data_IF_523025851738
#
_entry.id   IF_523025851738
#
_cell.length_a   1.000
_cell.length_b   1.000
_cell.length_c   1.000
_cell.angle_alpha   90.00
_cell.angle_beta   90.00
_cell.angle_gamma   90.00
#
_symmetry.space_group_name_H-M   'P 1'
#
loop_
_entity.id
_entity.type
_entity.pdbx_description
1 polymer ?
#
# COMPACT_ATOMS: atom_id res chain seq x y z
N UNK A 1 -2.90 4.15 -0.99
CA UNK A 1 -3.23 2.61 -1.19
C UNK A 1 -3.80 1.99 0.08
N UNK A 2 -3.02 2.08 0.83
CA UNK A 2 -4.06 1.72 2.84
C UNK A 2 -4.72 1.92 2.80
N UNK A 3 -5.60 2.87 2.63
CA UNK A 3 -6.85 2.70 2.80
C UNK A 3 -7.78 2.49 2.10
N UNK A 4 -7.29 2.24 0.56
CA UNK A 4 -7.57 1.35 -0.59
C UNK A 4 -7.86 0.17 -0.30
N UNK A 5 -7.10 -0.18 0.44
CA UNK A 5 -6.87 -1.51 0.86
C UNK A 5 -7.87 -2.02 2.02
N UNK A 6 -7.90 -1.30 2.88
CA UNK A 6 -8.83 -0.97 4.18
C UNK A 6 -9.91 -1.90 3.43
N UNK A 7 -10.47 -0.47 2.64
CA UNK A 7 -12.01 -0.13 2.34
C UNK A 7 -12.48 -1.57 1.63
N UNK A 8 -10.80 -1.85 1.08
CA UNK A 8 -11.77 -3.41 -0.07
C UNK A 8 -11.43 -4.72 0.27
N UNK A 9 -11.04 -4.73 1.70
CA UNK A 9 -11.31 -6.39 2.60
C UNK A 9 -12.32 -6.06 3.41
N UNK A 10 -13.05 -4.91 3.67
CA UNK A 10 -14.05 -4.69 4.48
C UNK A 10 -14.98 -5.01 3.61
N UNK A 11 -14.98 -4.48 2.05
CA UNK A 11 -16.61 -4.57 1.82
C UNK A 11 -16.58 -5.88 0.26
N UNK A 12 -15.64 -6.40 -0.14
CA UNK A 12 -15.31 -7.45 -1.42
C UNK A 12 -14.65 -8.38 -0.06
N UNK A 13 -15.63 -9.60 0.71
CA UNK A 13 -15.54 -10.68 1.58
C UNK A 13 -15.15 -12.06 0.76
N UNK A 14 -15.76 -12.03 -0.35
CA UNK A 14 -15.16 -12.88 -1.01
C UNK A 14 -14.25 -12.78 -2.06
N UNK A 15 -12.88 -13.22 -1.65
CA UNK A 15 -11.60 -12.76 -1.79
C UNK A 15 -11.33 -13.71 -3.07
N UNK A 16 -12.25 -14.94 -3.58
CA UNK A 16 -12.16 -15.79 -5.21
C UNK A 16 -12.82 -14.90 -6.48
N UNK A 17 -14.27 -13.61 -5.80
CA UNK A 17 -14.44 -13.09 -6.80
C UNK A 17 -13.47 -12.85 -7.86
N UNK A 18 -14.08 -12.71 -9.33
CA UNK A 18 -13.32 -12.35 -10.45
C UNK A 18 -13.69 -10.55 -11.06
N UNK A 19 -13.10 -10.17 -10.47
CA UNK A 19 -13.10 -8.63 -11.32
C UNK A 19 -12.66 -8.12 -12.41
N UNK A 20 -13.23 -7.75 -13.23
CA UNK A 20 -12.61 -7.15 -14.65
C UNK A 20 -11.81 -5.96 -14.40
N UNK A 21 -10.61 -6.04 -15.05
CA UNK A 21 -9.82 -4.71 -15.03
C UNK A 21 -10.25 -3.74 -16.01
N UNK A 22 -10.72 -2.92 -15.48
CA UNK A 22 -11.51 -1.62 -16.59
C UNK A 22 -10.51 -0.96 -17.65
N UNK A 23 -10.97 -0.82 -18.78
CA UNK A 23 -9.90 -0.33 -20.06
C UNK A 23 -9.70 0.66 -19.63
N UNK A 24 -10.47 1.61 -20.33
CA UNK A 24 -10.33 3.24 -20.29
C UNK A 24 -9.13 4.13 -18.82
N UNK A 25 -10.16 3.69 -17.67
CA UNK A 25 -9.66 4.43 -16.36
C UNK A 25 -8.16 3.43 -16.32
N UNK A 26 -7.90 2.47 -16.69
CA UNK A 26 -6.35 1.85 -16.46
C UNK A 26 -5.53 2.50 -17.56
N UNK A 27 -5.77 2.55 -18.64
CA UNK A 27 -4.85 3.38 -19.53
C UNK A 27 -4.67 4.77 -19.26
N UNK A 28 -5.81 5.53 -18.77
CA UNK A 28 -5.32 7.01 -18.02
C UNK A 28 -4.19 7.19 -17.08
N UNK A 29 -4.56 5.41 -16.06
CA UNK A 29 -3.71 5.39 -14.93
C UNK A 29 -1.80 5.41 -15.21
N UNK A 30 -1.63 4.51 -17.01
CA UNK A 30 -0.53 4.26 -17.41
C UNK A 30 -0.19 5.42 -18.44
N UNK A 31 -0.75 6.26 -18.47
CA UNK A 31 -0.67 7.06 -19.23
C UNK A 31 0.22 8.59 -18.56
N UNK A 32 -0.60 8.74 -17.07
CA UNK A 32 -0.06 9.75 -16.17
C UNK A 32 1.50 9.03 -15.52
N UNK A 33 2.10 7.63 -15.97
CA UNK A 33 3.13 6.91 -15.06
C UNK A 33 2.68 6.37 -13.94
N UNK A 34 1.81 5.73 -13.72
CA UNK A 34 1.34 5.13 -12.38
C UNK A 34 2.17 3.85 -12.27
N UNK A 35 2.77 3.62 -11.57
CA UNK A 35 2.95 1.84 -10.60
C UNK A 35 2.36 1.30 -11.23
N UNK A 36 2.54 0.07 -11.66
CA UNK A 36 1.60 -0.94 -12.52
C UNK A 36 1.98 -2.40 -11.73
N UNK A 37 0.95 -2.96 -11.58
CA UNK A 37 1.09 -4.56 -11.27
C UNK A 37 1.70 -5.53 -12.53
N UNK A 38 0.69 -5.61 -13.72
CA UNK A 38 1.62 -5.90 -14.99
C UNK A 38 0.01 -6.64 -15.33
N UNK A 39 -1.22 -7.04 -14.71
CA UNK A 39 -2.44 -7.62 -15.00
C UNK A 39 -3.21 -6.43 -16.42
N UNK A 40 -3.15 -6.46 -17.61
CA UNK A 40 -3.66 -6.29 -18.48
C UNK A 40 -5.42 -5.40 -18.50
N UNK A 41 -5.57 -4.26 -19.15
CA UNK A 41 -6.84 -3.66 -19.29
C UNK A 41 -7.83 -5.20 -19.84
N UNK A 42 -9.47 -5.03 -19.42
CA UNK A 42 -9.94 -5.70 -20.06
C UNK A 42 -9.95 -7.86 -19.06
N UNK A 43 -9.03 -7.94 -18.70
CA UNK A 43 -8.57 -9.24 -17.58
C UNK A 43 -8.93 -9.27 -16.33
N UNK A 44 -9.72 -10.71 -16.32
CA UNK A 44 -10.69 -10.93 -15.47
C UNK A 44 -9.84 -11.30 -13.75
N UNK A 45 -9.68 -10.77 -12.59
CA UNK A 45 -8.82 -11.10 -11.55
C UNK A 45 -9.19 -11.19 -10.58
N UNK A 46 -8.71 -12.22 -9.69
CA UNK A 46 -9.25 -12.43 -8.18
C UNK A 46 -9.03 -11.09 -7.04
N UNK A 47 -9.92 -11.45 -6.59
CA UNK A 47 -10.07 -9.85 -5.48
C UNK A 47 -8.96 -10.08 -4.77
N UNK A 48 -8.40 -11.09 -4.88
CA UNK A 48 -6.88 -11.67 -3.63
C UNK A 48 -5.88 -10.94 -4.29
N UNK A 49 -5.57 -11.64 -5.85
CA UNK A 49 -4.57 -11.21 -6.64
C UNK A 49 -4.37 -9.31 -6.63
N UNK A 50 -5.58 -8.89 -6.67
CA UNK A 50 -5.64 -7.69 -7.20
C UNK A 50 -5.32 -7.14 -5.53
N UNK A 51 -5.69 -7.47 -4.13
CA UNK A 51 -5.50 -6.74 -2.62
C UNK A 51 -3.88 -6.81 -2.67
N UNK A 52 -2.81 -8.01 -3.20
CA UNK A 52 -1.62 -8.53 -3.59
C UNK A 52 -1.21 -7.48 -4.40
N UNK A 53 -1.25 -7.43 -5.82
CA UNK A 53 -1.18 -6.27 -6.95
C UNK A 53 -1.51 -4.90 -6.63
N UNK A 54 -2.30 -4.60 -5.56
CA UNK A 54 -2.05 -2.92 -4.70
C UNK A 54 -1.08 -2.71 -4.08
N UNK A 55 -0.82 -4.12 -2.86
CA UNK A 55 -0.02 -3.53 -2.18
C UNK A 55 1.42 -3.49 -2.18
N UNK A 56 1.84 -4.85 -2.97
CA UNK A 56 3.13 -5.29 -3.12
C UNK A 56 3.95 -4.43 -3.98
N UNK A 57 3.60 -4.69 -5.49
CA UNK A 57 3.97 -3.45 -6.63
C UNK A 57 3.51 -2.56 -6.60
N UNK A 58 2.56 -2.11 -5.99
CA UNK A 58 2.06 -0.69 -6.06
C UNK A 58 1.55 -0.60 -7.07
N UNK A 59 0.09 -1.33 -7.67
CA UNK A 59 -0.54 -1.66 -9.05
C UNK A 59 -1.37 -0.47 -9.15
N UNK A 60 -1.44 0.05 -9.55
CA UNK A 60 -2.88 1.38 -9.87
C UNK A 60 -4.02 0.93 -10.28
N UNK A 61 -3.72 -0.01 -11.64
CA UNK A 61 -5.01 -0.99 -12.24
C UNK A 61 -5.96 -1.94 -11.08
N UNK A 62 -5.18 -2.45 -10.37
CA UNK A 62 -5.81 -2.91 -9.33
C UNK A 62 -6.53 -1.88 -7.83
N UNK A 63 -5.76 -0.81 -8.10
CA UNK A 63 -6.76 0.29 -6.95
C UNK A 63 -7.79 0.61 -8.04
N UNK A 64 -7.94 0.74 -9.07
CA UNK A 64 -8.87 1.36 -10.11
C UNK A 64 -10.05 0.37 -10.10
N UNK A 65 -9.66 -1.42 -10.62
CA UNK A 65 -10.10 -2.38 -10.41
C UNK A 65 -11.03 -2.59 -9.17
N UNK A 66 -10.37 -2.39 -8.08
CA UNK A 66 -11.24 -2.50 -6.96
C UNK A 66 -12.06 -1.53 -6.65
N UNK A 67 -12.28 -0.29 -6.90
CA UNK A 67 -12.42 1.49 -6.84
C UNK A 67 -13.68 0.72 -7.60
N UNK A 68 -13.88 0.77 -9.01
CA UNK A 68 -14.84 0.74 -10.05
C UNK A 68 -15.91 -0.34 -9.27
N UNK A 69 -15.28 -1.55 -8.55
CA UNK A 69 -16.19 -2.82 -8.17
C UNK A 69 -17.03 -2.32 -6.94
N UNK A 70 -16.33 -1.27 -6.08
CA UNK A 70 -17.17 -1.32 -5.13
C UNK A 70 -18.16 -0.17 -5.05
N UNK A 71 -17.82 1.01 -6.10
CA UNK A 71 -18.50 2.25 -6.16
C UNK A 71 -18.93 2.62 -7.29
N UNK A 72 -18.64 1.89 -8.37
CA UNK A 72 -18.83 2.01 -9.82
C UNK A 72 -17.94 3.09 -10.77
N UNK A 73 -17.48 4.27 -9.85
CA UNK A 73 -16.48 5.03 -10.18
C UNK A 73 -15.12 5.25 -9.27
N UNK A 74 -14.18 5.81 -9.86
CA UNK A 74 -12.47 6.20 -9.19
C UNK A 74 -13.70 7.24 -8.38
N UNK A 75 -14.02 8.18 -8.79
CA UNK A 75 -14.72 9.34 -7.79
C UNK A 75 -15.68 9.39 -6.99
N UNK A 76 -16.44 8.37 -7.12
CA UNK A 76 -17.64 7.74 -6.19
C UNK A 76 -17.04 6.81 -5.13
N UNK A 77 -15.54 6.29 -5.41
CA UNK A 77 -14.81 5.76 -4.45
C UNK A 77 -13.69 6.43 -3.72
N UNK A 78 -13.14 8.00 -4.06
CA UNK A 78 -12.59 9.07 -3.56
C UNK A 78 -13.72 9.54 -2.37
N UNK A 79 -15.39 9.68 -2.93
CA UNK A 79 -15.82 10.14 -1.72
C UNK A 79 -16.19 8.83 -0.54
N UNK A 80 -16.53 7.90 -1.12
CA UNK A 80 -16.44 6.88 0.01
C UNK A 80 -15.02 7.09 1.12
N UNK A 81 -13.90 6.68 0.08
CA UNK A 81 -12.37 6.98 1.10
C UNK A 81 -12.60 8.51 2.15
N UNK A 82 -13.17 9.30 1.78
CA UNK A 82 -13.09 10.49 2.37
C UNK A 82 -14.40 10.62 3.54
N UNK A 83 -15.30 9.83 3.40
CA UNK A 83 -16.03 9.28 4.63
C UNK A 83 -15.18 8.68 5.39
N UNK A 84 -14.90 7.08 4.90
CA UNK A 84 -13.69 6.14 5.99
C UNK A 84 -13.21 6.60 6.80
N UNK A 85 -12.35 7.63 5.77
CA UNK A 85 -11.23 8.15 6.92
C UNK A 85 -11.60 9.40 7.98
N UNK A 86 -12.91 10.12 7.59
CA UNK A 86 -13.46 11.20 8.89
C UNK A 86 -13.80 10.14 10.09
N UNK A 87 -14.21 8.77 9.86
CA UNK A 87 -14.84 7.73 10.83
C UNK A 87 -13.90 7.45 11.35
N UNK A 88 -12.33 7.90 10.92
CA UNK A 88 -11.28 6.98 11.34
C UNK A 88 -10.67 7.84 12.32
N UNK A 89 -10.89 9.50 12.17
CA UNK A 89 -10.56 10.10 12.75
C UNK A 89 -9.61 10.76 12.01
N UNK A 90 -9.14 10.80 10.85
CA UNK A 90 -8.07 11.25 9.84
C UNK A 90 -8.60 12.30 9.26
N UNK A 91 -8.60 13.83 10.15
CA UNK A 91 -9.22 15.08 9.93
C UNK A 91 -8.49 16.14 9.05
N UNK A 92 -7.31 15.47 9.17
CA UNK A 92 -5.90 16.22 8.03
C UNK A 92 -5.93 15.78 6.73
N UNK A 93 -6.74 14.87 6.04
CA UNK A 93 -6.29 14.20 5.11
C UNK A 93 -8.07 14.62 3.71
N UNK A 94 -7.41 14.18 2.82
CA UNK A 94 -8.23 14.23 1.55
C UNK A 94 -8.02 13.31 0.14
N UNK A 95 -8.69 12.63 -0.14
CA UNK A 95 -8.54 11.67 -1.32
C UNK A 95 -9.10 11.75 -2.63
N UNK A 96 -8.69 12.11 -3.89
CA UNK A 96 -9.37 12.12 -4.81
C UNK A 96 -9.67 10.78 -5.81
N UNK A 97 -8.41 9.89 -5.57
CA UNK A 97 -8.54 8.66 -6.34
C UNK A 97 -7.62 7.45 -5.34
N UNK A 98 -8.00 6.35 -6.25
CA UNK A 98 -7.93 5.34 -5.19
C UNK A 98 -6.17 4.99 -5.39
N UNK A 99 -5.32 5.36 -6.14
CA UNK A 99 -4.05 4.97 -6.52
C UNK A 99 -3.02 5.66 -5.79
N UNK A 100 -3.83 7.22 -5.41
CA UNK A 100 -2.45 7.83 -4.60
C UNK A 100 -1.42 8.85 -5.43
N UNK A 101 -1.94 8.72 -6.64
CA UNK A 101 -1.18 9.30 -8.01
C UNK A 101 -2.02 10.94 -7.29
N UNK A 102 -0.48 11.87 -7.61
CA UNK A 102 -0.23 13.30 -7.23
C UNK A 102 -1.89 14.08 -7.63
N UNK A 103 -2.60 14.91 -6.88
CA UNK A 103 -3.15 15.83 -7.46
C UNK A 103 -3.14 16.77 -6.28
N UNK A 104 -3.83 18.26 -6.46
CA UNK A 104 -3.44 19.61 -5.73
C UNK A 104 -4.43 19.18 -4.34
N UNK A 105 -5.61 18.92 -4.45
CA UNK A 105 -6.33 18.36 -3.32
C UNK A 105 -6.54 16.70 -2.70
N UNK A 106 -5.13 16.28 -3.23
CA UNK A 106 -4.71 15.09 -2.71
C UNK A 106 -3.93 14.83 -1.32
N UNK A 107 -4.19 15.22 -0.25
CA UNK A 107 -3.37 15.74 0.56
C UNK A 107 -3.55 14.44 1.90
N UNK A 108 -2.81 14.30 3.30
CA UNK A 108 -2.80 13.53 4.46
C UNK A 108 -1.49 14.15 5.18
N UNK A 109 -1.47 13.58 6.66
CA UNK A 109 -0.48 14.23 7.47
C UNK A 109 0.03 12.43 7.87
N UNK A 110 1.23 12.45 8.44
CA UNK A 110 1.57 11.11 8.61
C UNK A 110 1.06 10.32 10.20
N UNK A 111 0.18 11.50 10.71
CA UNK A 111 -0.28 11.02 12.06
C UNK A 111 -1.64 10.58 11.88
N UNK A 112 -2.20 11.36 10.27
CA UNK A 112 -3.44 10.24 10.16
C UNK A 112 -3.19 9.14 9.48
N UNK A 113 -2.06 8.90 8.66
CA UNK A 113 -1.89 7.26 8.11
C UNK A 113 -1.46 6.43 9.50
N UNK A 114 -0.86 6.57 10.67
CA UNK A 114 -0.65 6.27 11.53
C UNK A 114 -2.11 5.92 12.11
N UNK A 115 -2.89 6.82 12.46
CA UNK A 115 -4.25 6.37 12.93
C UNK A 115 -5.05 5.09 12.15
N UNK A 116 -4.55 5.25 10.29
CA UNK A 116 -5.26 4.65 9.51
C UNK A 116 -4.92 3.09 9.61
N UNK A 117 -3.10 3.13 10.24
CA UNK A 117 -2.57 1.53 10.30
C UNK A 117 -2.71 1.27 11.27
N UNK A 118 -3.24 1.77 12.42
CA UNK A 118 -3.41 1.16 13.98
C UNK A 118 -4.97 0.69 13.51
N UNK A 119 -5.72 0.63 12.80
CA UNK A 119 -7.18 0.60 13.18
C UNK A 119 -7.02 -0.88 11.60
N UNK A 120 -5.94 -0.29 10.66
CA UNK A 120 -6.17 -1.57 9.52
C UNK A 120 -5.80 -2.73 9.52
N UNK A 121 -4.67 -2.80 10.51
CA UNK A 121 -3.92 -4.24 11.37
C UNK A 121 -4.85 -4.92 12.11
N UNK A 122 -5.95 -4.43 12.87
CA UNK A 122 -6.72 -5.12 12.97
C UNK A 122 -7.73 -6.22 12.76
N UNK A 123 -7.49 -6.29 11.13
CA UNK A 123 -8.25 -6.98 9.88
C UNK A 123 -7.08 -7.79 9.40
N UNK A 124 -7.48 -9.19 9.89
CA UNK A 124 -6.65 -10.52 9.32
C UNK A 124 -6.17 -10.25 8.28
N UNK A 125 -7.15 -9.89 6.86
CA UNK A 125 -7.28 -9.79 5.79
C UNK A 125 -6.31 -8.58 5.56
N UNK A 126 -6.17 -7.66 5.68
CA UNK A 126 -5.38 -6.38 5.62
C UNK A 126 -4.22 -6.89 6.13
N UNK A 127 -3.99 -6.95 7.37
CA UNK A 127 -2.73 -7.62 7.72
C UNK A 127 -1.82 -9.02 7.33
N UNK A 128 -2.16 -9.68 6.70
CA UNK A 128 -1.97 -10.94 5.87
C UNK A 128 -0.80 -10.14 4.62
N UNK A 129 -1.72 -9.18 3.82
CA UNK A 129 -1.04 -9.09 2.62
C UNK A 129 -0.60 -7.84 2.74
N UNK A 130 -0.64 -7.04 4.06
CA UNK A 130 0.46 -5.57 4.18
C UNK A 130 1.54 -6.46 5.01
N UNK A 131 1.39 -7.61 5.26
CA UNK A 131 2.66 -8.06 6.05
C UNK A 131 4.05 -8.96 4.89
N UNK A 132 2.92 -9.32 3.72
CA UNK A 132 3.93 -10.16 2.82
C UNK A 132 4.25 -9.44 2.27
N UNK A 133 5.71 -10.84 2.28
CA UNK A 133 6.73 -10.17 1.26
C UNK A 133 7.12 -10.00 -0.57
N UNK A 134 6.43 -11.48 -0.47
CA UNK A 134 6.07 -11.98 -2.33
C UNK A 134 5.20 -12.81 -2.06
N UNK A 135 4.52 -12.60 -3.42
CA UNK A 135 3.17 -13.32 -3.44
C UNK A 135 3.33 -13.83 -5.12
N UNK A 136 2.99 -15.12 -5.37
CA UNK A 136 2.34 -15.30 -7.06
C UNK A 136 0.98 -15.42 -7.23
N UNK A 137 0.50 -14.76 -8.19
CA UNK A 137 -1.06 -14.63 -8.42
C UNK A 137 -1.40 -15.81 -9.55
N UNK A 138 -2.46 -15.91 -9.11
CA UNK A 138 -3.03 -17.44 -9.67
C UNK A 138 -2.65 -17.37 -11.54
N UNK A 139 -2.99 -18.18 -11.81
CA UNK A 139 -2.56 -17.80 -13.50
C UNK A 139 -3.68 -17.54 -14.22
N UNK A 140 -3.46 -16.74 -14.97
CA UNK A 140 -4.45 -15.69 -15.83
C UNK A 140 -4.16 -16.31 -17.59
N UNK A 141 -4.94 -15.56 -18.45
CA UNK A 141 -4.73 -15.92 -19.66
C UNK A 141 -4.10 -15.17 -20.85
N UNK A 142 -3.23 -14.34 -19.76
CA UNK A 142 -2.12 -12.97 -20.32
C UNK A 142 -0.80 -14.16 -19.98
N UNK A 143 -1.16 -14.27 -18.66
CA UNK A 143 -0.09 -15.01 -17.97
C UNK A 143 0.00 -16.42 -17.07
N UNK A 144 0.32 -17.05 -17.96
CA UNK A 144 0.01 -18.87 -17.68
C UNK A 144 0.38 -19.42 -16.54
N UNK A 145 2.10 -18.39 -16.31
CA UNK A 145 2.56 -18.96 -15.10
C UNK A 145 2.21 -17.91 -13.32
N UNK A 146 1.08 -17.26 -14.06
CA UNK A 146 0.90 -16.19 -12.71
C UNK A 146 1.97 -14.95 -12.92
N UNK A 147 1.97 -13.61 -12.04
CA UNK A 147 2.66 -12.94 -11.81
C UNK A 147 2.92 -12.79 -10.23
N UNK A 148 4.36 -12.89 -10.13
CA UNK A 148 5.09 -12.68 -9.02
C UNK A 148 5.23 -11.52 -8.18
N UNK A 149 4.91 -10.90 -7.43
CA UNK A 149 4.91 -9.15 -6.31
C UNK A 149 5.91 -9.61 -6.10
N UNK A 150 6.92 -8.62 -5.74
CA UNK A 150 7.60 -8.65 -4.40
C UNK A 150 7.33 -7.16 -4.02
N UNK A 151 7.09 -7.56 -2.37
CA UNK A 151 6.97 -6.01 -1.69
C UNK A 151 8.31 -4.79 -1.89
N UNK A 152 7.85 -3.63 -2.71
CA UNK A 152 8.80 -2.34 -2.98
C UNK A 152 9.29 -1.93 -1.55
N UNK A 153 9.57 -2.36 0.07
CA UNK A 153 10.45 -2.09 0.78
C UNK A 153 11.46 -3.03 0.62
N UNK A 154 11.77 -3.88 -0.39
CA UNK A 154 13.37 -5.13 -0.20
C UNK A 154 13.25 -4.60 -1.66
N UNK A 155 12.58 -3.38 -2.69
CA UNK A 155 13.16 -3.41 -4.25
C UNK A 155 15.02 -3.21 -4.41
N UNK A 156 15.55 -2.54 -3.23
CA UNK A 156 16.69 -2.37 -3.14
C UNK A 156 17.89 -3.31 -2.33
N UNK A 157 16.76 -3.61 -1.17
CA UNK A 157 17.43 -4.32 -0.18
C UNK A 157 16.78 -6.17 -0.04
N UNK A 158 17.80 -7.16 -0.06
CA UNK A 158 17.38 -8.24 0.03
C UNK A 158 16.59 -8.73 1.82
N UNK A 159 17.58 -7.69 2.84
CA UNK A 159 16.99 -8.24 4.40
C UNK A 159 16.89 -6.52 4.63
N UNK A 160 15.89 -6.28 5.64
CA UNK A 160 15.58 -5.26 6.78
C UNK A 160 16.14 -5.79 8.05
N UNK A 161 17.23 -5.00 8.23
CA UNK A 161 18.25 -5.33 9.48
C UNK A 161 17.82 -4.24 10.73
N UNK A 162 17.20 -4.76 12.14
CA UNK A 162 16.42 -4.34 12.83
C UNK A 162 17.08 -5.08 14.15
N UNK A 163 17.69 -3.76 15.13
CA UNK A 163 18.26 -4.85 16.42
C UNK A 163 17.01 -4.97 17.06
N UNK A 164 17.13 -6.05 17.92
CA UNK A 164 16.00 -7.06 18.65
C UNK A 164 15.07 -7.00 18.11
N UNK A 165 14.82 -7.14 16.46
CA UNK A 165 13.60 -6.82 16.27
C UNK A 165 13.28 -7.06 14.81
N UNK A 166 12.45 -7.18 13.99
CA UNK A 166 11.96 -7.08 12.70
C UNK A 166 10.96 -6.17 11.70
N UNK A 167 10.94 -6.14 10.97
CA UNK A 167 9.97 -5.17 9.53
C UNK A 167 9.31 -6.02 9.41
N UNK A 168 8.02 -5.96 9.57
CA UNK A 168 6.91 -6.79 9.50
C UNK A 168 6.26 -7.16 8.33
N UNK A 169 6.41 -5.62 7.99
CA UNK A 169 5.63 -5.35 6.56
C UNK A 169 5.91 -3.89 6.44
N UNK A 170 5.41 -3.59 5.05
CA UNK A 170 5.04 -1.50 4.97
C UNK A 170 4.60 -1.55 3.52
N UNK A 171 4.14 -0.14 3.51
CA UNK A 171 3.67 0.64 2.21
C UNK A 171 4.53 1.55 1.68
N UNK A 172 5.61 1.38 0.71
CA UNK A 172 6.71 2.47 -0.08
C UNK A 172 5.25 3.73 -0.65
N UNK A 173 6.02 4.86 -0.55
CA UNK A 173 5.49 5.95 -1.56
C UNK A 173 6.25 6.98 -2.12
N UNK A 174 5.86 7.82 -3.15
CA UNK A 174 6.82 8.92 -3.73
C UNK A 174 5.99 9.53 -4.88
N UNK A 175 6.12 10.34 -4.32
CA UNK A 175 5.77 11.73 -5.79
C UNK A 175 6.77 12.77 -5.67
N UNK A 176 6.61 13.69 -6.62
CA UNK A 176 7.62 14.46 -6.20
C UNK A 176 7.40 15.80 -5.12
N UNK A 177 6.35 15.74 -5.19
CA UNK A 177 5.80 16.89 -3.67
C UNK A 177 5.82 15.92 -2.41
N UNK A 178 5.61 14.85 -2.48
CA UNK A 178 5.80 13.74 -0.87
C UNK A 178 7.31 13.58 -0.46
N UNK A 179 7.85 13.60 -1.73
CA UNK A 179 9.43 12.97 -1.57
C UNK A 179 9.07 11.42 -1.18
N UNK A 180 10.10 10.65 -0.95
CA UNK A 180 10.31 9.46 -0.38
C UNK A 180 8.90 9.06 1.25
N UNK A 181 8.26 8.18 1.07
CA UNK A 181 7.50 8.17 1.88
C UNK A 181 7.18 6.87 2.52
N UNK A 182 7.02 6.44 3.85
CA UNK A 182 6.76 4.87 4.07
C UNK A 182 5.91 4.98 5.40
N UNK A 183 4.72 3.85 4.91
CA UNK A 183 3.97 2.93 6.37
C UNK A 183 4.95 1.95 6.69
N UNK A 184 5.34 1.49 8.12
CA UNK A 184 5.78 0.47 8.07
C UNK A 184 5.81 0.21 9.82
N UNK A 185 5.34 -1.72 9.81
CA UNK A 185 5.08 -1.93 11.06
C UNK A 185 6.35 -2.82 11.07
N UNK A 186 6.64 -2.88 12.53
CA UNK A 186 7.78 -3.76 12.60
C UNK A 186 7.27 -4.36 14.25
N UNK A 187 7.78 -5.70 14.71
CA UNK A 187 7.97 -6.55 15.88
C UNK A 187 9.67 -6.13 17.01
N UNK A 188 9.63 -5.51 18.03
CA UNK A 188 11.10 -5.12 18.45
C UNK A 188 10.26 -5.24 19.78
N UNK A 189 11.77 -6.25 20.45
CA UNK A 189 11.18 -6.77 21.83
C UNK A 189 9.86 -7.52 22.33
N UNK A 190 9.32 -8.06 21.48
CA UNK A 190 8.29 -9.06 21.26
C UNK A 190 6.48 -8.13 21.22
N UNK A 191 7.13 -6.34 21.07
CA UNK A 191 6.22 -5.01 20.87
C UNK A 191 5.82 -5.27 19.38
N UNK A 192 4.74 -4.56 18.97
CA UNK A 192 4.49 -3.93 17.83
C UNK A 192 4.39 -2.39 17.68
N UNK A 193 5.28 -2.18 16.95
CA UNK A 193 5.76 -0.25 16.36
C UNK A 193 5.43 -0.06 14.91
N UNK A 194 4.05 0.76 15.04
CA UNK A 194 3.96 1.82 13.93
C UNK A 194 4.83 2.87 13.61
N UNK A 195 5.77 3.11 12.13
CA UNK A 195 6.47 4.44 11.90
C UNK A 195 5.89 4.77 10.58
N UNK A 196 5.72 6.14 10.87
CA UNK A 196 4.97 6.72 9.28
C UNK A 196 5.78 7.47 8.87
N UNK A 197 6.50 7.72 7.85
CA UNK A 197 7.75 9.24 7.75
C UNK A 197 7.17 9.45 6.32
N UNK A 198 7.43 10.49 6.15
CA UNK A 198 7.43 11.03 4.63
C UNK A 198 8.39 12.60 4.52
N UNK A 199 8.28 12.95 3.12
CA UNK A 199 9.32 13.71 2.11
C UNK A 199 10.84 13.39 3.17
N UNK A 200 11.72 12.37 2.60
CA UNK A 200 12.72 11.70 2.89
C UNK A 200 13.49 12.04 1.06
N UNK A 201 14.75 12.91 1.27
CA UNK A 201 15.28 13.20 -0.11
C UNK A 201 14.92 11.86 -0.50
N UNK A 202 15.16 11.87 -2.25
CA UNK A 202 15.99 11.16 -3.08
C UNK A 202 14.42 10.71 -4.04
N UNK A 203 14.94 10.03 -4.95
CA UNK A 203 13.52 8.83 -5.73
C UNK A 203 13.80 7.82 -5.73
N UNK A 204 13.19 7.11 -7.32
CA UNK A 204 13.30 5.77 -7.79
C UNK A 204 14.95 5.01 -7.87
N UNK A 205 15.91 6.49 -8.33
CA UNK A 205 17.09 6.17 -8.43
C UNK A 205 18.20 6.24 -7.56
N UNK A 206 17.35 6.92 -6.09
CA UNK A 206 18.53 6.82 -5.36
C UNK A 206 18.42 5.49 -4.23
N UNK A 207 19.39 5.90 -3.05
CA UNK A 207 20.00 4.73 -2.05
C UNK A 207 17.44 5.29 -1.23
N UNK A 208 17.21 3.95 -0.86
CA UNK A 208 15.51 4.13 -0.36
C UNK A 208 15.72 4.66 1.51
N UNK A 209 16.13 5.92 1.42
CA UNK A 209 16.17 6.33 2.63
C UNK A 209 15.33 6.55 3.66
N UNK A 210 14.18 6.38 2.95
CA UNK A 210 12.84 6.08 3.96
C UNK A 210 12.56 4.67 4.81
N UNK A 211 13.39 3.68 4.14
CA UNK A 211 13.53 2.41 4.34
C UNK A 211 15.02 2.30 5.08
N UNK A 212 15.71 3.06 5.28
CA UNK A 212 17.58 3.07 5.79
C UNK A 212 16.75 4.16 6.96
N UNK A 213 15.62 5.48 6.90
CA UNK A 213 15.34 5.75 8.46
C UNK A 213 14.70 4.64 9.30
N UNK A 214 13.77 3.50 8.68
CA UNK A 214 12.74 2.88 9.24
C UNK A 214 13.80 1.67 10.04
N UNK A 215 14.94 1.20 9.70
CA UNK A 215 15.86 0.21 10.07
C UNK A 215 16.57 0.84 10.86
N UNK A 216 16.75 2.34 11.04
CA UNK A 216 17.81 3.19 12.16
C UNK A 216 16.52 3.49 12.94
N UNK A 217 15.36 4.16 12.90
CA UNK A 217 14.38 3.58 14.17
C UNK A 217 14.17 3.10 15.38
N UNK A 218 13.48 1.89 14.23
CA UNK A 218 13.28 0.56 14.90
C UNK A 218 14.67 0.22 15.87
N UNK A 219 15.99 0.25 15.12
CA UNK A 219 17.12 -0.47 16.29
C UNK A 219 17.53 0.49 16.90
N UNK A 220 17.24 1.72 17.41
CA UNK A 220 16.74 2.62 18.44
C UNK A 220 16.28 2.21 19.53
N UNK A 221 14.51 2.12 19.14
CA UNK A 221 14.20 1.37 20.13
C UNK A 221 14.27 -0.19 20.80
N UNK A 222 15.07 -0.87 19.89
CA UNK A 222 15.53 -1.68 20.66
C UNK A 222 16.55 -1.86 21.27
N UNK A 223 17.57 -0.65 21.06
CA UNK A 223 18.93 -0.62 22.30
C UNK A 223 18.13 0.48 23.39
N UNK A 224 17.06 0.89 23.34
CA UNK A 224 16.47 1.94 24.33
C UNK A 224 16.08 0.72 25.42
N UNK A 225 15.32 0.01 24.98
CA UNK A 225 14.89 -1.11 25.76
C UNK A 225 15.88 -2.04 26.52
N UNK A 226 16.87 -2.11 25.85
CA UNK A 226 17.89 -3.18 26.69
C UNK A 226 18.77 -2.18 27.72
N UNK A 227 18.35 -0.83 27.67
CA UNK A 227 19.23 0.00 28.69
C UNK A 227 18.60 0.24 29.86
N UNK A 228 17.68 -0.20 29.94
CA UNK A 228 16.26 0.17 31.12
C UNK A 228 16.22 -1.23 31.93
#
# INVERSE_FOLDING_TARGET
KILTLLIAVEELPDLDEKIQIPVDEVLAEYERGASMAGFQPGEKVSVKDLLYGLMLPSGAECCTALACRISGSEEAFAEKMNERAKELGMLNSHFVNASGLHEDEHYTTVTDIMILLEQAIKNETFYEVFTTRSYTTAPTAAEPDGITFESTMYDKKSTLEVTDGEILGGKTGFTNAAGLCLASLANVEGQNYILVTAGADGNHNTEPFHVLDAENIYSQIGAAIQSE
#
